data_IF_062158750199
#
_entry.id   IF_062158750199
#
_cell.length_a   1.000
_cell.length_b   1.000
_cell.length_c   1.000
_cell.angle_alpha   90.00
_cell.angle_beta   90.00
_cell.angle_gamma   90.00
#
_symmetry.space_group_name_H-M   'P 1'
#
loop_
_entity.id
_entity.type
_entity.pdbx_description
1 polymer ?
#
# COMPACT_ATOMS: atom_id res chain seq x y z
N UNK A 1 12.24 -31.79 -29.01
CA UNK A 1 11.43 -30.39 -28.58
C UNK A 1 10.37 -30.29 -29.51
N UNK A 2 10.07 -30.90 -30.03
CA UNK A 2 8.44 -30.69 -31.06
C UNK A 2 7.10 -30.89 -29.83
N UNK A 3 7.92 -31.86 -29.15
CA UNK A 3 6.64 -32.79 -28.15
C UNK A 3 6.63 -31.74 -26.74
N UNK A 4 7.61 -30.97 -26.44
CA UNK A 4 7.48 -29.76 -25.39
C UNK A 4 6.90 -28.73 -25.69
N UNK A 5 6.69 -28.55 -27.37
CA UNK A 5 6.08 -27.35 -27.78
C UNK A 5 4.93 -27.03 -28.26
N UNK A 6 4.41 -28.92 -28.19
CA UNK A 6 2.68 -29.06 -27.77
C UNK A 6 2.44 -28.92 -26.77
N UNK A 7 3.38 -29.42 -25.93
CA UNK A 7 2.53 -29.69 -24.45
C UNK A 7 2.34 -27.95 -24.22
N UNK A 8 3.41 -27.07 -24.40
CA UNK A 8 3.48 -25.77 -23.74
C UNK A 8 2.09 -25.15 -24.44
N UNK A 9 1.80 -25.37 -25.73
CA UNK A 9 0.52 -24.88 -26.66
C UNK A 9 -1.11 -25.84 -26.51
N UNK A 10 -1.13 -26.76 -25.78
CA UNK A 10 -1.84 -27.33 -25.03
C UNK A 10 -1.81 -26.12 -23.79
N UNK A 11 -1.26 -26.58 -22.95
CA UNK A 11 -1.34 -25.76 -21.85
C UNK A 11 -1.56 -24.37 -21.69
N UNK A 12 -0.96 -23.51 -22.64
CA UNK A 12 -1.59 -22.42 -23.30
C UNK A 12 -3.35 -22.48 -23.84
N UNK A 13 -3.85 -23.05 -24.01
CA UNK A 13 -5.06 -23.33 -25.14
C UNK A 13 -6.19 -23.66 -23.50
N UNK A 14 -5.69 -24.39 -22.38
CA UNK A 14 -6.32 -24.41 -21.29
C UNK A 14 -6.37 -23.42 -20.58
N UNK A 15 -5.47 -23.03 -20.71
CA UNK A 15 -5.01 -21.28 -19.60
C UNK A 15 -5.82 -20.59 -19.97
N UNK A 16 -5.92 -20.35 -21.53
CA UNK A 16 -6.89 -19.26 -22.30
C UNK A 16 -8.54 -19.78 -21.77
N UNK A 17 -8.92 -21.05 -22.14
CA UNK A 17 -10.52 -21.63 -21.74
C UNK A 17 -10.80 -21.88 -20.07
N UNK A 18 -9.60 -21.40 -19.34
CA UNK A 18 -10.08 -21.11 -17.90
C UNK A 18 -10.51 -20.25 -17.61
N UNK A 19 -9.53 -19.01 -18.07
CA UNK A 19 -9.60 -17.71 -18.15
C UNK A 19 -10.92 -16.92 -18.86
N UNK A 20 -11.40 -17.39 -20.03
CA UNK A 20 -12.71 -17.25 -20.24
C UNK A 20 -13.91 -17.93 -19.41
N UNK A 21 -13.62 -19.03 -18.47
CA UNK A 21 -14.52 -19.61 -17.75
C UNK A 21 -15.14 -18.83 -16.85
N UNK A 22 -13.32 -18.44 -15.65
CA UNK A 22 -13.76 -17.60 -14.87
C UNK A 22 -13.99 -16.21 -15.10
N UNK A 23 -13.63 -15.61 -16.24
CA UNK A 23 -14.78 -14.47 -16.31
C UNK A 23 -16.06 -14.67 -17.03
N UNK A 24 -16.28 -15.65 -17.05
CA UNK A 24 -18.29 -15.63 -17.36
C UNK A 24 -18.55 -16.22 -15.89
N UNK A 25 -18.13 -16.95 -14.99
CA UNK A 25 -18.65 -16.93 -13.68
C UNK A 25 -17.85 -15.61 -12.85
N UNK A 26 -17.02 -14.65 -13.32
CA UNK A 26 -16.79 -13.98 -12.22
C UNK A 26 -16.75 -12.58 -13.35
N UNK A 27 -17.69 -11.81 -13.05
CA UNK A 27 -17.88 -10.49 -14.41
C UNK A 27 -16.78 -9.63 -13.58
N UNK A 28 -15.87 -8.71 -14.17
CA UNK A 28 -14.97 -7.72 -14.30
C UNK A 28 -16.16 -7.12 -13.46
N UNK A 29 -15.41 -6.45 -12.19
CA UNK A 29 -15.53 -5.56 -11.17
C UNK A 29 -16.18 -4.49 -11.58
N UNK A 30 -16.41 -3.79 -12.44
CA UNK A 30 -16.97 -2.73 -13.04
C UNK A 30 -18.61 -2.89 -13.88
N UNK A 31 -18.27 -4.51 -13.70
CA UNK A 31 -19.69 -4.66 -14.70
C UNK A 31 -20.58 -5.39 -13.06
N UNK A 32 -20.13 -5.41 -12.20
CA UNK A 32 -20.49 -6.07 -10.84
C UNK A 32 -21.28 -4.53 -10.38
N UNK A 33 -20.29 -3.71 -10.47
CA UNK A 33 -20.25 -2.09 -9.48
C UNK A 33 -21.92 -1.81 -10.46
N UNK A 34 -21.72 -1.85 -11.89
CA UNK A 34 -22.90 -1.52 -12.92
C UNK A 34 -24.14 -1.96 -12.54
N UNK A 35 -24.30 -3.04 -12.54
CA UNK A 35 -25.17 -3.71 -12.27
C UNK A 35 -26.15 -3.35 -10.98
N UNK A 36 -25.27 -3.11 -10.27
CA UNK A 36 -25.81 -2.41 -8.69
C UNK A 36 -25.84 -1.02 -8.90
N UNK A 37 -25.65 -0.25 -9.81
CA UNK A 37 -25.83 1.27 -10.44
C UNK A 37 -24.74 2.17 -9.65
N UNK A 38 -23.51 1.44 -9.24
CA UNK A 38 -22.30 2.11 -9.13
C UNK A 38 -21.53 2.59 -10.45
N UNK A 39 -21.39 4.03 -10.06
CA UNK A 39 -20.23 4.23 -11.26
C UNK A 39 -19.14 4.84 -10.86
N UNK A 40 -17.18 4.46 -11.75
CA UNK A 40 -16.58 4.92 -11.01
C UNK A 40 -16.08 6.15 -11.31
N UNK A 41 -16.60 6.92 -11.18
CA UNK A 41 -16.45 8.60 -11.37
C UNK A 41 -14.58 8.91 -11.26
N UNK A 42 -14.03 8.39 -10.31
CA UNK A 42 -12.32 8.75 -10.41
C UNK A 42 -11.38 7.42 -10.17
N UNK A 43 -10.43 7.22 -11.35
CA UNK A 43 -9.55 6.15 -11.04
C UNK A 43 -8.82 6.85 -10.19
N UNK A 44 -8.09 7.55 -10.16
CA UNK A 44 -6.91 7.99 -8.93
C UNK A 44 -7.11 8.57 -7.90
N UNK A 45 -6.89 8.51 -6.73
CA UNK A 45 -6.59 8.90 -5.89
C UNK A 45 -6.67 10.79 -5.87
N UNK A 46 -7.34 11.19 -5.02
CA UNK A 46 -6.89 12.86 -5.29
C UNK A 46 -5.82 13.58 -4.39
N UNK A 47 -5.24 12.32 -3.79
CA UNK A 47 -4.18 12.43 -3.10
C UNK A 47 -3.17 11.09 -3.40
N UNK A 48 -1.80 11.70 -3.15
CA UNK A 48 -1.16 10.52 -3.76
C UNK A 48 -0.53 9.96 -2.29
N UNK A 49 -0.37 8.60 -2.35
CA UNK A 49 -0.12 7.55 -0.87
C UNK A 49 0.84 7.86 -0.18
N UNK A 50 1.41 7.95 1.04
CA UNK A 50 2.87 8.08 1.50
C UNK A 50 3.44 6.93 0.69
N UNK A 51 4.26 6.56 0.48
CA UNK A 51 4.83 5.18 -0.53
C UNK A 51 6.39 5.74 -0.48
N UNK A 52 7.45 4.97 0.40
CA UNK A 52 9.01 4.75 -0.13
C UNK A 52 9.48 4.08 -1.73
N UNK A 53 10.55 4.42 -1.95
CA UNK A 53 10.95 3.89 -3.28
C UNK A 53 10.98 2.30 -3.22
N UNK A 54 10.65 1.87 -4.56
CA UNK A 54 10.00 0.72 -4.64
C UNK A 54 10.92 -0.31 -3.90
N UNK A 55 12.49 -0.53 -3.90
CA UNK A 55 12.90 -1.00 -3.07
C UNK A 55 12.43 -1.89 -1.89
N UNK A 56 11.87 -0.68 -0.94
CA UNK A 56 11.57 -1.15 0.15
C UNK A 56 9.79 -1.05 0.17
N UNK A 57 9.15 -1.04 -0.42
CA UNK A 57 7.15 -1.25 -0.71
C UNK A 57 7.24 -2.37 0.05
N UNK A 58 7.77 -3.68 -0.47
CA UNK A 58 7.34 -4.76 0.84
C UNK A 58 7.66 -4.59 2.13
N UNK A 59 8.71 -4.14 2.57
CA UNK A 59 9.05 -4.14 4.19
C UNK A 59 8.00 -2.91 4.42
N UNK A 60 7.70 -1.97 4.05
CA UNK A 60 6.75 -1.04 4.54
C UNK A 60 5.27 -1.28 4.52
N UNK A 61 5.01 -2.25 3.09
CA UNK A 61 3.89 -3.42 3.33
C UNK A 61 3.73 -4.13 4.36
N UNK A 62 4.54 -4.91 5.01
CA UNK A 62 4.74 -5.74 5.84
C UNK A 62 4.28 -4.65 7.49
N UNK A 63 5.03 -3.58 7.57
CA UNK A 63 4.85 -2.64 8.26
C UNK A 63 3.42 -2.31 9.16
N UNK A 64 2.97 -1.88 7.62
CA UNK A 64 1.46 -1.37 7.66
C UNK A 64 0.72 -2.76 8.05
N UNK A 65 0.71 -3.84 8.37
CA UNK A 65 -0.12 -4.76 9.19
C UNK A 65 -0.16 -4.43 10.80
N UNK A 66 1.20 -4.40 11.00
CA UNK A 66 1.12 -3.92 12.67
C UNK A 66 0.45 -2.56 12.47
N UNK A 67 -1.35 -2.92 13.40
CA UNK A 67 -1.74 -1.55 13.84
C UNK A 67 -1.36 -0.45 14.63
N UNK A 68 -0.63 -0.79 15.36
CA UNK A 68 1.09 0.29 16.13
C UNK A 68 1.39 0.88 15.24
N UNK A 69 1.70 1.04 14.06
CA UNK A 69 2.57 1.15 13.28
C UNK A 69 1.72 2.25 12.11
N UNK A 70 0.38 2.06 11.86
CA UNK A 70 -0.48 2.75 11.25
C UNK A 70 -0.87 3.78 11.97
N UNK A 71 -0.97 3.57 13.56
CA UNK A 71 -1.15 4.43 14.43
C UNK A 71 -0.23 5.61 14.58
N UNK A 72 1.26 5.16 14.53
CA UNK A 72 2.10 6.32 14.39
C UNK A 72 2.64 6.69 13.19
N UNK A 73 2.10 6.35 12.02
CA UNK A 73 1.79 7.17 10.61
C UNK A 73 1.40 8.17 10.78
N UNK A 74 -0.21 7.77 11.47
CA UNK A 74 -1.33 8.92 11.36
C UNK A 74 -0.98 10.16 12.28
N UNK A 75 -0.05 9.81 13.25
CA UNK A 75 0.93 10.75 14.43
C UNK A 75 1.81 11.79 13.49
N UNK A 76 2.36 11.07 12.77
CA UNK A 76 3.67 11.26 11.76
C UNK A 76 2.84 12.64 10.79
N UNK A 77 1.86 12.12 10.21
CA UNK A 77 1.08 13.09 9.34
C UNK A 77 0.63 14.14 9.74
N UNK A 78 0.02 14.13 11.02
CA UNK A 78 -0.77 15.22 11.66
C UNK A 78 0.38 16.48 12.27
N UNK A 79 2.13 15.69 12.69
CA UNK A 79 3.04 16.75 12.57
C UNK A 79 4.09 16.75 12.23
N UNK A 80 3.58 16.70 10.73
CA UNK A 80 4.81 16.51 9.12
C UNK A 80 5.46 17.33 9.29
N UNK A 81 5.87 18.66 9.64
CA UNK A 81 6.25 19.75 9.88
C UNK A 81 7.54 19.28 10.28
N UNK A 82 7.14 19.46 11.88
CA UNK A 82 8.18 19.50 12.86
C UNK A 82 7.87 18.33 14.24
N UNK A 83 8.35 16.95 14.18
CA UNK A 83 8.13 16.44 15.18
C UNK A 83 9.18 15.56 16.12
N UNK A 84 8.83 15.60 17.29
CA UNK A 84 10.16 15.09 18.50
C UNK A 84 9.55 13.97 18.54
N UNK A 85 10.59 12.47 18.96
CA UNK A 85 9.82 11.23 19.64
C UNK A 85 8.89 11.37 20.71
N UNK A 86 8.38 12.03 21.28
CA UNK A 86 7.82 12.46 22.25
C UNK A 86 6.19 12.57 21.81
N UNK A 87 6.13 13.76 20.53
CA UNK A 87 4.99 13.70 19.43
C UNK A 87 3.98 12.91 19.01
N UNK A 88 5.21 11.49 18.75
CA UNK A 88 4.40 10.49 18.16
C UNK A 88 4.56 9.03 18.90
N UNK A 89 5.01 9.19 20.09
CA UNK A 89 4.45 8.25 21.04
C UNK A 89 3.43 7.89 21.73
N UNK A 90 2.40 8.39 21.31
CA UNK A 90 1.38 8.42 22.37
C UNK A 90 0.70 6.76 22.29
N UNK A 91 0.63 5.94 21.22
CA UNK A 91 0.25 4.66 20.87
C UNK A 91 1.18 3.85 20.62
N UNK A 92 2.46 3.94 21.25
CA UNK A 92 3.32 2.56 21.01
C UNK A 92 4.34 3.50 21.88
N UNK A 93 5.33 1.96 22.75
CA UNK A 93 6.32 2.60 23.67
C UNK A 93 7.63 3.03 22.61
N UNK A 94 8.06 4.14 23.56
CA UNK A 94 9.34 5.13 23.21
C UNK A 94 10.49 4.51 22.70
N UNK A 95 10.81 3.40 22.41
CA UNK A 95 11.75 2.47 21.90
C UNK A 95 11.30 2.02 20.52
N UNK A 96 9.77 1.41 20.74
CA UNK A 96 8.94 1.02 19.38
C UNK A 96 9.23 2.17 18.39
N UNK A 97 8.84 3.74 19.03
CA UNK A 97 8.67 4.72 18.13
C UNK A 97 9.79 4.73 17.87
N UNK A 98 11.33 5.13 18.27
CA UNK A 98 12.25 5.27 17.96
C UNK A 98 12.40 4.54 17.07
N UNK A 99 12.54 3.34 16.84
CA UNK A 99 12.94 1.99 15.82
C UNK A 99 11.82 2.50 14.33
N UNK A 100 10.83 3.11 14.71
CA UNK A 100 10.31 3.05 13.38
C UNK A 100 10.13 4.53 12.98
N UNK A 101 10.45 5.70 13.61
CA UNK A 101 11.67 6.53 12.90
C UNK A 101 12.75 6.28 12.65
N UNK A 102 13.55 5.39 12.69
CA UNK A 102 14.63 5.16 12.40
C UNK A 102 14.38 3.77 10.58
N UNK A 103 13.87 3.55 10.66
CA UNK A 103 12.77 2.60 9.20
C UNK A 103 12.52 3.73 8.47
N UNK A 104 11.72 4.96 9.02
CA UNK A 104 10.91 5.49 8.15
C UNK A 104 12.40 6.34 7.73
N UNK A 105 13.44 6.94 8.33
CA UNK A 105 14.40 7.62 7.97
C UNK A 105 15.25 6.77 7.05
N UNK A 106 15.79 5.41 7.03
CA UNK A 106 16.15 4.36 6.12
C UNK A 106 15.33 4.29 4.70
N UNK A 107 14.20 4.09 4.66
CA UNK A 107 13.24 4.63 3.54
C UNK A 107 13.12 5.97 2.85
N UNK A 108 13.91 7.38 3.34
CA UNK A 108 13.61 8.35 2.75
C UNK A 108 12.35 9.01 3.13
N UNK A 109 11.09 8.72 4.35
CA UNK A 109 9.87 9.29 4.28
C UNK A 109 10.05 10.21 5.14
N UNK A 110 11.40 10.40 5.98
CA UNK A 110 11.22 10.89 7.19
C UNK A 110 12.65 11.12 6.97
N UNK A 111 12.86 12.88 7.42
CA UNK A 111 14.23 13.54 7.56
C UNK A 111 14.78 14.16 8.78
N UNK A 112 16.45 14.46 9.21
CA UNK A 112 16.31 15.20 10.58
C UNK A 112 16.49 16.56 9.86
N UNK A 113 15.89 17.67 11.07
CA UNK A 113 16.21 19.56 10.66
C UNK A 113 16.03 19.72 12.02
N UNK A 114 17.35 19.99 12.81
CA UNK A 114 17.12 21.00 13.89
C UNK A 114 17.18 20.00 14.87
N UNK A 115 17.20 19.00 14.88
CA UNK A 115 17.00 18.30 16.34
C UNK A 115 15.75 17.67 16.30
N UNK A 116 14.80 17.94 15.03
CA UNK A 116 13.55 17.37 15.25
C UNK A 116 13.38 16.34 14.27
N UNK A 117 12.16 15.77 13.73
CA UNK A 117 11.91 15.14 12.61
C UNK A 117 10.77 15.51 11.68
N UNK A 118 10.83 15.53 10.51
CA UNK A 118 9.83 15.88 9.79
C UNK A 118 9.59 14.87 7.85
N UNK A 119 8.65 15.18 7.77
CA UNK A 119 8.47 14.34 6.19
C UNK A 119 9.23 14.79 5.02
N UNK A 120 9.85 14.09 4.40
CA UNK A 120 10.12 14.53 3.21
C UNK A 120 9.21 15.41 2.26
N UNK A 121 8.24 14.33 1.29
CA UNK A 121 6.98 14.89 1.27
C UNK A 121 5.73 15.69 1.91
N UNK A 122 5.68 16.32 1.54
CA UNK A 122 5.11 17.68 2.38
C UNK A 122 4.33 18.21 0.95
N UNK A 123 2.79 18.80 1.43
CA UNK A 123 1.91 18.61 2.37
C UNK A 123 0.99 16.97 2.14
N UNK A 124 0.93 16.16 3.33
CA UNK A 124 0.14 15.02 3.49
C UNK A 124 -0.76 15.30 4.15
N UNK A 125 -2.30 15.12 3.29
CA UNK A 125 -3.26 15.53 4.28
C UNK A 125 -4.02 14.35 5.13
N UNK A 126 -3.89 13.33 4.45
CA UNK A 126 -4.92 12.25 5.46
C UNK A 126 -3.53 10.62 5.05
N UNK A 127 -3.93 10.23 6.55
CA UNK A 127 -3.38 8.47 5.54
C UNK A 127 -4.48 7.69 4.89
N UNK A 128 -5.29 8.30 4.76
CA UNK A 128 -6.61 7.24 3.72
C UNK A 128 -5.67 6.73 2.14
N UNK A 129 -5.10 7.48 1.78
CA UNK A 129 -4.34 7.50 0.22
C UNK A 129 -3.65 5.89 0.88
N UNK A 130 -2.76 6.20 1.68
CA UNK A 130 -1.98 4.98 1.85
C UNK A 130 -2.86 3.54 2.30
N UNK A 131 -3.65 3.99 3.42
CA UNK A 131 -4.60 2.83 3.92
C UNK A 131 -5.39 2.33 2.99
N UNK A 132 -5.38 2.94 1.54
CA UNK A 132 -6.09 2.00 0.40
C UNK A 132 -5.03 1.59 -0.46
N UNK A 133 -4.20 2.01 -0.52
CA UNK A 133 -2.88 1.64 -1.17
C UNK A 133 -2.51 -0.23 -0.48
N UNK A 134 -2.81 0.11 1.11
CA UNK A 134 -2.22 -1.01 1.51
C UNK A 134 -3.65 -2.37 1.51
N UNK A 135 -4.95 -1.59 2.04
CA UNK A 135 -6.17 -2.69 1.50
C UNK A 135 -5.86 -3.30 0.27
N UNK A 136 -6.20 -2.34 -0.94
CA UNK A 136 -5.86 -2.73 -2.23
C UNK A 136 -4.82 -4.17 -2.31
N UNK A 137 -3.36 -4.30 -1.83
CA UNK A 137 -2.66 -5.27 -1.69
C UNK A 137 -2.77 -6.88 -1.12
N UNK A 138 -3.76 -6.12 0.28
CA UNK A 138 -4.45 -7.28 0.92
C UNK A 138 -5.23 -8.33 -0.37
N UNK A 139 -6.13 -7.64 -0.63
CA UNK A 139 -7.19 -8.13 -1.62
C UNK A 139 -6.38 -8.56 -3.02
N UNK A 140 -4.97 -8.29 -3.34
CA UNK A 140 -4.74 -8.67 -4.58
C UNK A 140 -3.52 -9.94 -4.02
N UNK A 141 -3.40 -10.36 -2.51
CA UNK A 141 -2.33 -11.20 -2.48
C UNK A 141 -2.74 -12.24 -1.44
N UNK A 142 -4.05 -11.83 -0.70
CA UNK A 142 -5.21 -12.81 0.16
C UNK A 142 -6.09 -13.67 -1.06
N UNK A 143 -7.03 -12.73 -1.47
CA UNK A 143 -7.93 -13.32 -2.14
C UNK A 143 -7.92 -13.46 -3.84
#
# INVERSE_FOLDING_TARGET
MADRDKEIELLKGEIRRLREEIARLTPPLETLLKIRRYYVYKRKPAEMPLLPEDRFIDKYYNLLGHYSFRLFIRDVIKFQDAFSVEDVTRYTAGDVTKHYISILKEMRLVESSGGLYRLVKRPVRSFGPTLEWFVSGIFEREF
#
